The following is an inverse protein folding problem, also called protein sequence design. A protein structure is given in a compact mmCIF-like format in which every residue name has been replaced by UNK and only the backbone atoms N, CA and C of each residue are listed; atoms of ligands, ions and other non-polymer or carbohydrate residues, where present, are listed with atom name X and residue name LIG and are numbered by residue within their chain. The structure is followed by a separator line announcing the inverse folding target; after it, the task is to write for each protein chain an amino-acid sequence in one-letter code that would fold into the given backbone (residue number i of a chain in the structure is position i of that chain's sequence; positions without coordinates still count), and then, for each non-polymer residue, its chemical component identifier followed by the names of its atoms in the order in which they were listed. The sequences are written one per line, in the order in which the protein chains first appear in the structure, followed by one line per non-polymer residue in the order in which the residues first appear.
data_IF_288363851360
#
_entry.id   IF_288363851360
#
_cell.length_a   1.000
_cell.length_b   1.000
_cell.length_c   1.000
_cell.angle_alpha   90.00
_cell.angle_beta   90.00
_cell.angle_gamma   90.00
#
_symmetry.space_group_name_H-M   'P 1'
#
loop_
_entity.id
_entity.type
_entity.pdbx_description
1 polymer ?
#
# COMPACT_ATOMS: atom_id res chain seq x y z
N UNK A 1 14.07 6.58 0.52
CA UNK A 1 13.03 6.07 1.18
C UNK A 1 13.62 4.41 1.07
N UNK A 2 13.34 3.92 2.18
CA UNK A 2 13.31 1.92 2.13
C UNK A 2 12.43 1.51 2.41
N UNK A 3 12.42 0.37 1.58
CA UNK A 3 11.45 -0.86 1.87
C UNK A 3 12.02 -2.00 2.54
N UNK A 4 11.15 -1.62 3.73
CA UNK A 4 11.32 -3.15 4.63
C UNK A 4 10.12 -3.97 5.04
N UNK A 5 10.34 -5.23 5.29
CA UNK A 5 9.36 -6.24 5.46
C UNK A 5 8.50 -5.57 6.26
N UNK A 6 7.12 -6.19 6.62
CA UNK A 6 5.94 -5.68 7.68
C UNK A 6 6.52 -6.94 8.73
N UNK A 7 5.88 -6.38 9.55
CA UNK A 7 6.07 -7.44 10.59
C UNK A 7 4.98 -7.80 11.78
N UNK A 8 4.37 -8.47 12.62
CA UNK A 8 3.69 -8.16 13.05
C UNK A 8 3.41 -7.15 14.21
N UNK A 9 4.64 -6.32 14.47
CA UNK A 9 4.38 -5.35 15.25
C UNK A 9 3.85 -3.92 14.67
N UNK A 10 4.05 -3.76 13.63
CA UNK A 10 3.32 -3.31 12.29
C UNK A 10 1.78 -3.60 12.18
N UNK A 11 1.05 -4.33 13.27
CA UNK A 11 0.13 -4.77 12.92
C UNK A 11 -1.13 -3.20 12.92
N UNK A 12 -0.83 -2.72 14.43
CA UNK A 12 -1.72 -1.32 15.02
C UNK A 12 -1.47 -0.33 13.90
N UNK A 13 -0.69 0.01 13.46
CA UNK A 13 -0.21 1.10 12.15
C UNK A 13 -0.72 0.99 10.82
N UNK A 14 -0.74 -0.42 10.34
CA UNK A 14 -0.90 -0.89 9.08
C UNK A 14 -3.01 -1.02 9.83
N UNK A 15 -3.46 -1.57 10.60
CA UNK A 15 -4.73 -1.30 10.81
C UNK A 15 -5.47 0.44 10.84
N UNK A 16 -4.86 0.92 11.54
CA UNK A 16 -5.00 2.38 11.66
C UNK A 16 -5.11 3.11 10.05
N UNK A 17 -3.80 2.96 9.18
CA UNK A 17 -3.97 3.28 7.95
C UNK A 17 -5.38 2.64 6.98
N UNK A 18 -5.07 1.62 7.39
CA UNK A 18 -6.64 0.92 6.53
C UNK A 18 -7.81 1.54 6.91
N UNK A 19 -8.48 1.57 7.87
CA UNK A 19 -9.38 1.86 8.58
C UNK A 19 -9.17 3.76 8.43
N UNK A 20 -8.58 4.67 8.27
CA UNK A 20 -8.46 6.30 7.86
C UNK A 20 -9.75 6.39 6.86
N UNK A 21 -10.70 7.27 7.34
CA UNK A 21 -12.10 7.32 6.13
C UNK A 21 -11.23 7.62 4.58
N UNK A 22 -10.25 8.30 4.62
CA UNK A 22 -9.97 8.46 2.82
C UNK A 22 -9.15 7.72 2.13
N UNK A 23 -9.01 6.66 3.07
CA UNK A 23 -8.24 5.28 2.45
C UNK A 23 -9.32 4.61 2.58
N UNK A 24 -10.43 4.40 2.79
CA UNK A 24 -11.64 3.31 3.04
C UNK A 24 -12.56 3.81 1.99
N UNK A 25 -12.64 4.99 1.81
CA UNK A 25 -13.35 5.71 0.90
C UNK A 25 -12.64 5.04 -1.03
N UNK A 26 -11.31 5.59 -1.10
CA UNK A 26 -10.79 5.01 -2.04
C UNK A 26 -10.18 3.61 -2.78
N UNK A 27 -10.05 2.82 -1.68
CA UNK A 27 -9.97 1.43 -1.48
C UNK A 27 -11.12 0.71 -2.20
N UNK A 28 -10.76 -0.73 -3.11
CA UNK A 28 -11.76 -1.45 -3.41
C UNK A 28 -12.77 -2.08 -2.73
N UNK A 29 -12.17 -2.61 -1.18
CA UNK A 29 -13.00 -2.26 -0.07
C UNK A 29 -12.97 -1.37 0.83
N UNK A 30 -14.35 -1.08 0.89
CA UNK A 30 -15.07 0.26 1.54
C UNK A 30 -15.42 -0.04 2.88
N UNK A 31 -15.31 -1.42 3.46
CA UNK A 31 -16.25 -1.93 5.06
C UNK A 31 -15.05 -1.38 5.51
N UNK A 32 -14.95 -1.27 6.95
CA UNK A 32 -14.79 -1.05 8.09
C UNK A 32 -13.91 -2.17 8.71
N UNK A 33 -12.96 -2.00 8.97
CA UNK A 33 -11.78 -3.56 8.85
C UNK A 33 -12.08 -3.72 10.54
N UNK A 34 -12.17 -5.30 10.84
CA UNK A 34 -12.19 -5.35 12.04
C UNK A 34 -11.07 -6.02 12.93
N UNK A 35 -10.33 -5.58 13.84
CA UNK A 35 -9.26 -6.09 14.73
C UNK A 35 -9.10 -7.20 14.58
N UNK A 36 -9.22 -8.11 14.60
CA UNK A 36 -9.27 -9.88 14.83
C UNK A 36 -9.42 -10.25 13.44
N UNK A 37 -10.17 -9.37 12.41
CA UNK A 37 -9.79 -9.97 11.04
C UNK A 37 -8.49 -9.47 10.47
N UNK A 38 -8.19 -8.95 10.63
CA UNK A 38 -6.87 -7.75 10.26
C UNK A 38 -5.93 -8.55 11.09
N UNK A 39 -6.25 -8.93 12.33
CA UNK A 39 -4.43 -9.56 13.05
C UNK A 39 -4.60 -10.87 12.02
N UNK A 40 -6.14 -11.90 11.84
CA UNK A 40 -5.74 -13.08 11.02
C UNK A 40 -5.26 -13.04 9.94
N UNK A 41 -5.66 -12.03 8.69
CA UNK A 41 -5.11 -11.58 7.56
C UNK A 41 -3.69 -11.12 7.82
N UNK A 42 -2.83 -10.48 8.61
CA UNK A 42 -1.31 -10.18 8.35
C UNK A 42 -1.02 -11.40 8.83
N UNK A 43 -1.29 -12.11 9.87
CA UNK A 43 -0.52 -13.28 10.25
C UNK A 43 -0.64 -14.41 8.91
N UNK A 44 -1.84 -14.58 7.96
CA UNK A 44 -1.66 -15.53 6.77
C UNK A 44 -0.90 -14.82 5.77
N UNK A 45 -0.38 -13.61 5.91
CA UNK A 45 -0.22 -12.76 4.88
C UNK A 45 1.94 -12.78 5.07
N UNK A 46 2.37 -12.81 6.10
CA UNK A 46 3.52 -12.78 6.74
C UNK A 46 4.28 -14.42 6.44
N UNK A 47 2.88 -15.46 6.76
CA UNK A 47 3.95 -16.80 6.07
C UNK A 47 3.71 -16.86 4.55
N UNK A 48 3.20 -16.15 4.25
CA UNK A 48 3.59 -16.23 2.50
C UNK A 48 4.14 -15.80 1.73
N UNK A 49 5.28 -16.66 1.07
CA UNK A 49 6.28 -16.40 0.08
C UNK A 49 6.07 -15.44 -1.23
N UNK A 50 5.20 -16.10 -1.34
CA UNK A 50 4.56 -15.09 -2.87
C UNK A 50 4.41 -14.33 -3.01
N UNK A 51 3.97 -13.37 -1.26
CA UNK A 51 2.88 -12.36 -1.41
C UNK A 51 4.09 -11.19 -0.43
N UNK A 52 4.42 -10.38 -0.62
CA UNK A 52 5.43 -8.90 -0.36
C UNK A 52 3.93 -8.12 0.67
N UNK A 53 4.54 -7.76 2.12
CA UNK A 53 4.34 -7.10 2.45
C UNK A 53 5.23 -5.98 2.84
N UNK A 54 5.28 -4.56 2.79
CA UNK A 54 6.31 -3.79 3.35
C UNK A 54 5.93 -2.37 3.46
N UNK A 55 6.76 -2.04 4.84
CA UNK A 55 6.73 -0.55 5.29
C UNK A 55 7.43 -0.06 4.15
N UNK A 56 6.95 1.43 4.10
CA UNK A 56 8.14 2.36 3.01
C UNK A 56 8.80 3.37 4.74
N UNK A 57 9.88 3.76 4.76
CA UNK A 57 10.19 4.27 5.97
C UNK A 57 11.28 5.58 5.32
N UNK A 58 10.78 6.57 5.64
CA UNK A 58 12.06 7.95 5.61
C UNK A 58 12.60 7.79 6.79
N UNK A 59 14.05 8.00 7.22
CA UNK A 59 14.89 8.21 8.53
C UNK A 59 14.45 7.37 9.26
N UNK A 60 13.52 6.06 9.27
CA UNK A 60 13.41 4.72 10.13
C UNK A 60 11.65 5.34 10.34
N UNK A 61 11.03 6.35 9.91
CA UNK A 61 9.77 6.67 10.27
C UNK A 61 8.83 6.00 8.75
N UNK A 62 7.82 5.23 9.38
CA UNK A 62 6.91 5.01 8.57
C UNK A 62 6.26 5.76 8.04
N UNK A 63 5.94 5.91 6.92
CA UNK A 63 5.51 6.94 5.97
C UNK A 63 4.16 6.05 4.73
N UNK A 64 4.12 5.05 4.91
CA UNK A 64 3.04 4.19 4.00
C UNK A 64 3.44 2.53 4.02
N UNK A 65 2.62 1.56 2.91
CA UNK A 65 2.62 0.23 2.95
C UNK A 65 2.70 0.23 1.64
N UNK A 66 3.44 -0.71 1.60
CA UNK A 66 3.43 -1.59 -0.29
C UNK A 66 3.05 -2.56 -0.38
N UNK A 67 2.26 -3.09 -0.77
CA UNK A 67 1.83 -4.88 -1.26
C UNK A 67 2.50 -4.92 -2.26
N UNK A 68 2.57 -6.29 -2.43
CA UNK A 68 2.90 -6.88 -3.48
C UNK A 68 2.24 -8.28 -3.67
N UNK A 69 1.61 -8.35 -4.67
CA UNK A 69 1.08 -10.27 -4.93
C UNK A 69 1.13 -10.31 -6.59
N UNK A 70 2.14 -11.27 -6.76
CA UNK A 70 2.51 -11.66 -8.09
C UNK A 70 2.90 -10.14 -8.93
N UNK A 71 2.15 -10.31 -9.69
CA UNK A 71 2.19 -9.09 -10.98
C UNK A 71 1.36 -7.77 -9.94
N UNK A 72 0.74 -7.80 -9.46
CA UNK A 72 -0.20 -6.32 -8.74
C UNK A 72 0.66 -6.02 -7.50
N UNK A 73 0.02 -4.32 -7.47
CA UNK A 73 0.89 -3.37 -6.47
C UNK A 73 -0.20 -3.13 -5.93
N UNK A 74 -0.64 -2.82 -4.25
CA UNK A 74 -1.44 -2.32 -3.81
C UNK A 74 -0.78 -1.09 -2.54
N UNK A 75 -1.32 -0.01 -2.58
CA UNK A 75 -0.28 0.69 -1.28
C UNK A 75 -0.87 1.81 -0.62
N UNK A 76 -0.80 2.09 0.45
CA UNK A 76 -1.41 3.11 1.35
C UNK A 76 -0.19 4.34 1.73
N UNK A 77 -0.49 5.68 1.66
CA UNK A 77 -0.19 6.81 2.37
C UNK A 77 0.00 6.70 3.70
N UNK A 78 0.11 7.10 4.59
CA UNK A 78 0.01 7.24 5.76
C UNK A 78 -0.72 8.99 5.49
N UNK A 79 -1.67 9.17 6.34
CA UNK A 79 -2.49 10.13 6.43
C UNK A 79 -1.98 11.40 6.57
N UNK A 80 -0.64 11.53 7.55
CA UNK A 80 -0.27 12.74 7.85
C UNK A 80 1.05 12.85 6.34
N UNK A 81 0.92 11.88 5.60
CA UNK A 81 2.18 12.08 4.65
C UNK A 81 1.93 12.13 3.22
N UNK A 82 0.12 12.53 3.08
CA UNK A 82 -0.74 12.15 1.77
C UNK A 82 -0.11 13.92 1.32
N UNK A 83 0.40 13.87 0.12
CA UNK A 83 -0.59 15.49 -1.01
C UNK A 83 1.14 15.99 -1.19
N UNK A 84 2.44 15.30 -0.12
CA UNK A 84 3.86 15.19 -0.20
C UNK A 84 4.58 14.66 -1.46
N UNK A 85 4.46 14.21 -2.61
CA UNK A 85 4.63 13.03 -3.01
C UNK A 85 5.68 11.79 -3.13
N UNK A 86 4.72 11.87 -1.71
CA UNK A 86 5.11 10.16 -1.26
C UNK A 86 5.29 8.63 -1.90
N UNK A 87 3.83 8.77 -2.41
CA UNK A 87 3.21 7.85 -2.94
C UNK A 87 3.95 7.33 -4.07
N UNK A 88 4.37 8.47 -4.93
CA UNK A 88 4.83 8.07 -6.23
C UNK A 88 6.53 7.40 -5.57
N UNK A 89 6.85 8.46 -4.93
CA UNK A 89 8.28 7.59 -4.06
C UNK A 89 7.93 6.16 -3.99
N UNK A 90 7.47 6.07 -3.06
CA UNK A 90 6.93 4.26 -2.35
C UNK A 90 7.01 3.60 -3.69
N UNK A 91 6.04 4.06 -5.17
CA UNK A 91 5.93 3.27 -6.04
C UNK A 91 7.10 2.99 -7.41
N UNK A 92 8.19 4.21 -6.92
CA UNK A 92 9.25 4.34 -7.32
C UNK A 92 10.09 2.98 -7.05
N UNK A 93 10.06 3.29 -5.38
CA UNK A 93 11.43 2.34 -5.17
C UNK A 93 10.61 0.70 -5.05
N UNK A 94 9.44 0.60 -4.89
CA UNK A 94 8.72 -0.83 -5.28
C UNK A 94 8.78 -1.30 -6.90
N UNK A 95 9.46 -0.29 -7.70
CA UNK A 95 9.18 -0.92 -9.29
C UNK A 95 11.21 -1.02 -8.97
N UNK A 96 11.99 -0.35 -8.63
CA UNK A 96 13.48 -0.96 -8.36
C UNK A 96 13.55 -2.12 -8.08
N UNK A 97 12.68 -2.50 -7.12
CA UNK A 97 12.90 -3.70 -6.03
C UNK A 97 12.13 -5.07 -6.76
N UNK A 98 11.17 -4.96 -7.42
CA UNK A 98 10.09 -5.89 -7.60
C UNK A 98 9.70 -5.41 -9.20
N UNK A 99 10.22 -4.90 -9.87
CA UNK A 99 9.80 -4.45 -11.69
C UNK A 99 8.44 -3.90 -11.57
N UNK A 100 8.04 -3.51 -12.54
CA UNK A 100 7.10 -2.97 -13.37
C UNK A 100 5.62 -3.72 -12.61
N UNK A 101 4.49 -3.57 -12.04
CA UNK A 101 3.11 -4.02 -11.63
C UNK A 101 2.40 -3.57 -12.13
N UNK A 102 0.88 -4.48 -11.85
CA UNK A 102 -0.14 -3.59 -12.32
C UNK A 102 -0.75 -2.99 -11.04
N UNK A 103 -1.15 -1.93 -10.77
CA UNK A 103 -1.96 -0.93 -9.89
C UNK A 103 -3.33 -0.83 -10.37
N UNK A 104 -3.98 -1.73 -9.48
CA UNK A 104 -5.73 -1.35 -9.57
C UNK A 104 -5.92 -0.45 -9.04
N UNK A 105 -7.11 0.51 -9.71
CA UNK A 105 -7.17 1.84 -9.30
C UNK A 105 -8.58 2.22 -9.55
N UNK A 106 -9.14 2.54 -8.30
CA UNK A 106 -10.55 3.57 -8.48
C UNK A 106 -10.46 4.65 -9.77
N UNK A 107 -11.36 4.95 -10.92
CA UNK A 107 -11.45 5.79 -11.79
C UNK A 107 -11.08 6.77 -11.32
N UNK A 108 -12.06 7.48 -9.73
CA UNK A 108 -12.18 8.46 -8.96
C UNK A 108 -10.86 8.84 -8.13
N UNK A 109 -9.95 7.86 -8.44
CA UNK A 109 -8.61 8.42 -7.50
C UNK A 109 -7.61 8.70 -8.79
N UNK A 110 -7.89 9.47 -8.51
CA UNK A 110 -6.86 10.23 -9.81
C UNK A 110 -5.43 10.66 -9.31
N UNK A 111 -5.43 10.83 -7.63
CA UNK A 111 -3.97 10.90 -7.29
C UNK A 111 -3.32 9.45 -6.94
N UNK A 112 -3.87 8.59 -7.01
CA UNK A 112 -3.46 6.79 -7.08
C UNK A 112 -2.62 6.97 -8.29
N UNK A 113 -4.24 7.08 -9.71
CA UNK A 113 -3.87 6.71 -11.11
C UNK A 113 -2.12 7.72 -11.58
N UNK A 114 -2.33 8.88 -10.88
CA UNK A 114 -1.18 9.51 -11.10
C UNK A 114 0.32 9.31 -11.07
N UNK A 115 0.52 8.98 -9.14
CA UNK A 115 1.50 8.38 -8.90
C UNK A 115 1.83 6.83 -9.39
N UNK A 116 1.14 5.95 -9.43
CA UNK A 116 1.22 4.74 -10.44
C UNK A 116 1.72 5.33 -11.24
N UNK A 117 1.14 5.76 -12.49
CA UNK A 117 1.62 5.93 -13.91
C UNK A 117 3.13 6.59 -14.03
N UNK A 118 3.24 7.60 -12.99
CA UNK A 118 4.15 8.82 -13.02
C UNK A 118 5.54 7.51 -12.52
N UNK A 119 5.63 6.47 -11.75
CA UNK A 119 6.00 5.81 -11.19
C UNK A 119 6.66 4.55 -12.23
N UNK A 120 5.50 4.64 -13.43
CA UNK A 120 5.87 3.59 -14.54
C UNK A 120 5.14 2.16 -14.07
N UNK A 121 3.85 2.15 -13.38
CA UNK A 121 3.53 0.80 -13.04
C UNK A 121 2.17 1.01 -14.12
N UNK A 122 1.54 -0.21 -14.61
CA UNK A 122 0.58 -0.28 -15.24
C UNK A 122 -0.70 0.26 -14.31
N UNK A 123 -1.67 1.36 -15.07
CA UNK A 123 -3.11 1.14 -14.18
C UNK A 123 -3.99 0.59 -14.93
N UNK A 124 -4.18 -0.13 -14.11
CA UNK A 124 -5.78 -1.00 -14.44
C UNK A 124 -7.03 -0.50 -13.35
N UNK A 125 -8.14 -0.07 -14.47
CA UNK A 125 -9.78 0.66 -13.75
C UNK A 125 -10.05 -0.36 -13.02
N UNK A 126 -10.62 -0.33 -11.88
CA UNK A 126 -11.49 -1.35 -11.13
C UNK A 126 -12.88 -0.34 -10.76
N UNK A 127 -13.87 -1.00 -11.34
CA UNK A 127 -15.02 -0.48 -10.68
C UNK A 127 -15.33 -0.19 -9.05
#
# INVERSE_FOLDING_TARGET
MELRKATMDDAKLLFDWRNDPETRQVSRDTSELVWDSHVGWLTRRLQCEDHGLYIAEVDGIPVGTVRIDRDEISYTVAPEQRQKGVGEAMLVEAKRAFGQKVAEVKRENIASMKAAERAGHIVKFVD
#
